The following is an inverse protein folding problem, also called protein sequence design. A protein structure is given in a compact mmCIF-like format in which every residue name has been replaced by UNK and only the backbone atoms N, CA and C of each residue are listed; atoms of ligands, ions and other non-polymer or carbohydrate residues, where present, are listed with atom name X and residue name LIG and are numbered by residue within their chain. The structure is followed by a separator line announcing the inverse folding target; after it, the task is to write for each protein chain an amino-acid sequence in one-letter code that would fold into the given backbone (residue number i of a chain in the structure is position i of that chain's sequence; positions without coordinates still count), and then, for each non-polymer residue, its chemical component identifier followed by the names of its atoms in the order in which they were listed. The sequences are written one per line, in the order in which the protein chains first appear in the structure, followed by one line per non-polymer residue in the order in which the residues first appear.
data_IF_769431830869
#
_entry.id   IF_769431830869
#
_cell.length_a   1.000
_cell.length_b   1.000
_cell.length_c   1.000
_cell.angle_alpha   90.00
_cell.angle_beta   90.00
_cell.angle_gamma   90.00
#
_symmetry.space_group_name_H-M   'P 1'
#
loop_
_entity.id
_entity.type
_entity.pdbx_description
1 polymer ?
#
# COMPACT_ATOMS: atom_id res chain seq x y z
N UNK A 1 34.79 -25.73 19.95
CA UNK A 1 34.13 -25.92 19.20
C UNK A 1 32.34 -25.24 19.29
N UNK A 2 31.63 -24.81 18.65
CA UNK A 2 29.88 -24.53 18.87
C UNK A 2 29.35 -24.27 20.04
N UNK A 3 29.11 -22.71 19.97
CA UNK A 3 28.21 -21.96 19.04
C UNK A 3 26.74 -22.61 19.90
N UNK A 4 26.29 -21.79 20.78
CA UNK A 4 25.22 -21.11 20.46
C UNK A 4 24.33 -20.45 22.02
N UNK A 5 24.59 -19.03 21.88
CA UNK A 5 23.29 -18.34 22.71
C UNK A 5 22.14 -18.05 21.73
N UNK A 6 20.96 -18.70 22.40
CA UNK A 6 19.87 -18.48 21.75
C UNK A 6 19.32 -16.76 21.85
N UNK A 7 19.41 -16.34 21.58
CA UNK A 7 18.78 -15.12 21.84
C UNK A 7 17.52 -15.17 20.95
N UNK A 8 16.44 -15.55 21.81
CA UNK A 8 14.70 -15.08 21.46
C UNK A 8 14.87 -13.74 21.30
N UNK A 9 14.91 -13.34 19.83
CA UNK A 9 14.33 -12.02 19.46
C UNK A 9 12.99 -12.33 19.02
N UNK A 10 12.04 -12.15 20.08
CA UNK A 10 10.65 -11.97 20.14
C UNK A 10 10.62 -10.53 18.88
N UNK A 11 10.23 -10.60 18.07
CA UNK A 11 10.11 -9.41 17.01
C UNK A 11 8.54 -9.62 17.24
N UNK A 12 8.20 -8.43 18.43
CA UNK A 12 7.00 -8.37 18.04
C UNK A 12 6.56 -7.76 16.38
N UNK A 13 5.94 -8.29 15.97
CA UNK A 13 5.03 -7.74 14.39
C UNK A 13 4.30 -7.22 14.73
N UNK A 14 4.12 -5.98 14.93
CA UNK A 14 3.01 -5.09 15.15
C UNK A 14 2.91 -5.05 13.89
N UNK A 15 1.09 -5.52 13.60
CA UNK A 15 1.08 -5.67 12.07
C UNK A 15 0.97 -4.17 11.44
N UNK A 16 1.65 -3.77 10.24
CA UNK A 16 1.68 -2.41 9.90
C UNK A 16 0.29 -2.10 9.64
N UNK A 17 -0.29 -1.41 10.93
CA UNK A 17 -2.01 -1.22 10.86
C UNK A 17 -2.24 -0.31 9.83
N UNK A 18 -2.76 -1.34 8.72
CA UNK A 18 -3.30 -0.81 7.20
C UNK A 18 -4.29 0.50 7.63
N UNK A 19 -3.72 1.57 7.56
CA UNK A 19 -4.67 2.77 8.37
C UNK A 19 -6.42 2.21 8.32
N UNK A 20 -6.93 2.43 8.85
CA UNK A 20 -8.04 2.00 9.54
C UNK A 20 -8.99 2.98 9.62
N UNK A 21 -8.21 4.44 9.95
CA UNK A 21 -9.27 5.08 10.65
C UNK A 21 -10.24 6.23 9.66
N UNK A 22 -9.64 6.08 8.20
CA UNK A 22 -10.81 7.09 7.53
C UNK A 22 -11.99 6.30 7.06
N UNK A 23 -12.22 4.92 6.70
CA UNK A 23 -13.04 3.86 5.87
C UNK A 23 -14.05 3.74 7.29
N UNK A 24 -13.74 4.07 8.01
CA UNK A 24 -14.29 2.94 9.54
C UNK A 24 -15.11 4.27 9.83
N UNK A 25 -14.79 5.49 9.87
CA UNK A 25 -15.40 6.89 9.50
C UNK A 25 -16.68 7.08 8.73
N UNK A 26 -16.39 6.77 7.56
CA UNK A 26 -17.38 6.68 6.67
C UNK A 26 -17.85 5.75 6.41
N UNK A 27 -18.17 4.38 7.16
CA UNK A 27 -18.68 3.38 7.50
C UNK A 27 -19.67 3.64 8.15
N UNK A 28 -19.23 4.23 9.63
CA UNK A 28 -19.91 4.86 10.71
C UNK A 28 -20.98 5.91 10.16
N UNK A 29 -20.62 6.56 9.09
CA UNK A 29 -21.46 7.65 8.95
C UNK A 29 -22.52 6.98 8.37
N UNK A 30 -22.42 5.78 7.13
CA UNK A 30 -23.05 5.36 6.56
C UNK A 30 -24.38 4.69 7.17
N UNK A 31 -23.90 3.77 8.68
CA UNK A 31 -24.45 2.84 9.28
C UNK A 31 -24.98 3.48 10.86
N UNK A 32 -24.69 4.94 10.78
CA UNK A 32 -25.62 5.37 12.21
C UNK A 32 -27.38 5.54 11.93
N UNK A 33 -28.08 5.66 12.59
CA UNK A 33 -29.24 5.29 12.88
C UNK A 33 -29.82 6.81 12.86
N UNK A 34 -29.08 7.92 13.02
CA UNK A 34 -29.16 9.41 12.14
C UNK A 34 -28.78 9.32 10.83
N UNK A 35 -29.46 9.24 9.87
CA UNK A 35 -29.56 9.45 8.53
C UNK A 35 -28.28 11.10 8.35
N UNK A 36 -27.43 10.85 8.75
CA UNK A 36 -26.34 12.41 8.23
C UNK A 36 -26.44 12.08 6.14
N UNK A 37 -26.74 13.16 5.87
CA UNK A 37 -26.77 13.10 4.28
C UNK A 37 -25.58 13.33 4.18
N UNK A 38 -24.35 12.29 3.75
CA UNK A 38 -23.59 12.18 2.92
C UNK A 38 -23.09 13.27 2.16
N UNK A 39 -22.36 14.00 2.48
CA UNK A 39 -22.01 15.08 1.17
C UNK A 39 -21.19 14.87 -0.06
N UNK A 40 -21.28 15.08 -1.82
CA UNK A 40 -19.70 14.36 -2.20
C UNK A 40 -18.69 15.05 -1.90
N UNK A 41 -18.84 16.21 -1.38
CA UNK A 41 -17.41 16.83 -0.73
C UNK A 41 -17.00 15.93 0.17
N UNK A 42 -17.82 15.09 1.26
CA UNK A 42 -17.54 14.42 2.06
C UNK A 42 -16.61 12.72 1.65
N UNK A 43 -17.22 12.52 0.57
CA UNK A 43 -16.59 11.30 -0.15
C UNK A 43 -15.46 11.76 -0.82
N UNK A 44 -14.81 12.66 -1.74
CA UNK A 44 -14.07 13.57 -2.28
C UNK A 44 -12.90 13.47 -1.19
N UNK A 45 -13.58 13.89 -0.12
CA UNK A 45 -12.23 14.18 1.13
C UNK A 45 -12.02 12.81 1.72
N UNK A 46 -12.97 11.66 1.59
CA UNK A 46 -12.47 10.89 2.77
C UNK A 46 -11.51 10.21 1.42
N UNK A 47 -11.99 10.22 -0.27
CA UNK A 47 -10.92 9.32 -1.36
C UNK A 47 -9.87 9.78 -1.60
N UNK A 48 -9.57 11.04 -1.13
CA UNK A 48 -8.50 12.10 -1.35
C UNK A 48 -7.56 11.99 -0.34
N UNK A 49 -8.19 11.97 0.91
CA UNK A 49 -7.14 11.41 1.67
C UNK A 49 -6.50 10.12 1.91
N UNK A 50 -7.65 9.02 1.52
CA UNK A 50 -6.86 7.79 1.40
C UNK A 50 -6.29 7.17 0.51
N UNK A 51 -6.49 8.09 -0.81
CA UNK A 51 -5.76 7.77 -1.88
C UNK A 51 -3.81 8.29 -1.36
N UNK A 52 -4.17 9.44 -0.57
CA UNK A 52 -2.52 9.74 0.25
C UNK A 52 -2.13 9.35 1.23
N UNK A 53 -3.04 8.98 1.96
CA UNK A 53 -2.41 7.94 2.95
C UNK A 53 -1.67 6.54 2.68
N UNK A 54 -2.45 5.81 0.95
CA UNK A 54 -2.10 4.53 0.35
C UNK A 54 -0.06 5.23 -0.18
N UNK A 55 -0.58 6.00 -1.27
CA UNK A 55 0.86 6.78 -1.64
C UNK A 55 2.29 6.93 -0.89
N UNK A 56 1.49 7.81 0.47
CA UNK A 56 2.68 7.67 1.17
C UNK A 56 3.00 6.65 1.62
N UNK A 57 2.61 5.49 2.79
CA UNK A 57 2.93 4.38 2.93
C UNK A 57 3.88 3.72 1.81
N UNK A 58 2.93 3.64 0.26
CA UNK A 58 4.38 2.94 -0.30
C UNK A 58 5.82 3.91 -0.79
N UNK A 59 5.67 4.62 -0.80
CA UNK A 59 7.01 5.62 -0.95
C UNK A 59 7.60 5.29 0.46
N UNK A 60 6.88 5.02 1.52
CA UNK A 60 8.51 4.56 2.56
C UNK A 60 8.57 3.18 2.19
N UNK A 61 7.59 2.02 1.79
CA UNK A 61 7.93 0.84 1.89
C UNK A 61 8.70 1.00 1.07
N UNK A 62 8.62 1.65 -0.60
CA UNK A 62 10.13 1.48 -1.53
C UNK A 62 11.08 2.02 -0.57
N UNK A 63 11.35 3.31 -0.13
CA UNK A 63 12.18 3.98 0.77
C UNK A 63 13.36 2.67 1.89
N UNK A 64 12.10 1.97 2.69
CA UNK A 64 12.76 1.08 3.65
C UNK A 64 13.35 -0.19 3.18
N UNK A 65 12.48 -0.70 1.86
CA UNK A 65 13.03 -1.52 0.60
C UNK A 65 14.24 -1.73 0.16
N UNK A 66 14.67 -0.53 -0.46
CA UNK A 66 15.50 0.12 -0.91
C UNK A 66 16.83 -0.12 0.26
N UNK A 67 16.77 0.55 1.34
CA UNK A 67 17.66 0.71 2.32
C UNK A 67 18.00 -0.47 2.98
N UNK A 68 17.13 -1.16 2.57
CA UNK A 68 17.46 -3.14 3.12
C UNK A 68 18.14 -3.65 2.40
N UNK A 69 18.30 -3.51 1.15
CA UNK A 69 18.19 -3.70 -0.04
C UNK A 69 19.90 -3.89 -0.03
N UNK A 70 20.41 -2.09 0.17
CA UNK A 70 21.54 -1.37 -0.48
C UNK A 70 22.51 -1.61 1.17
N UNK A 71 21.73 -2.52 2.22
CA UNK A 71 22.86 -2.86 3.72
C UNK A 71 22.62 -4.09 3.86
N UNK A 72 22.09 -5.16 3.20
CA UNK A 72 21.98 -6.29 3.82
C UNK A 72 21.73 -6.94 2.18
N UNK A 73 21.66 -6.63 1.45
CA UNK A 73 21.52 -7.36 0.08
C UNK A 73 19.98 -8.06 0.25
N UNK A 74 19.17 -8.12 -1.14
CA UNK A 74 18.31 -9.12 -1.63
C UNK A 74 18.48 -10.28 -2.01
N UNK A 75 17.84 -11.31 -1.83
CA UNK A 75 18.16 -12.57 -2.38
C UNK A 75 16.80 -12.29 -3.49
N UNK A 76 16.93 -13.28 -4.85
CA UNK A 76 16.37 -13.18 -5.74
C UNK A 76 14.46 -12.92 -5.27
N UNK A 77 14.57 -13.98 -4.62
CA UNK A 77 13.12 -14.32 -4.44
C UNK A 77 12.54 -13.16 -3.72
N UNK A 78 13.22 -12.49 -1.90
CA UNK A 78 12.98 -11.16 -1.91
C UNK A 78 13.08 -10.07 -2.57
N UNK A 79 13.41 -10.17 -3.72
CA UNK A 79 13.52 -9.02 -4.74
C UNK A 79 12.78 -9.02 -5.81
N UNK A 80 12.07 -10.21 -5.99
CA UNK A 80 10.49 -10.51 -6.60
C UNK A 80 9.25 -10.15 -6.17
N UNK A 81 9.42 -10.74 -3.77
CA UNK A 81 8.26 -10.18 -3.70
C UNK A 81 8.02 -8.78 -3.37
N UNK A 82 9.36 -8.57 -2.96
CA UNK A 82 9.02 -6.71 -2.99
C UNK A 82 8.70 -5.99 -4.02
N UNK A 83 9.31 -6.07 -5.47
CA UNK A 83 8.69 -6.30 -6.86
C UNK A 83 7.10 -6.02 -6.83
N UNK A 84 6.31 -7.25 -6.17
CA UNK A 84 4.97 -7.95 -6.07
C UNK A 84 4.02 -7.27 -5.68
N UNK A 85 5.05 -7.20 -4.50
CA UNK A 85 4.13 -6.08 -2.81
C UNK A 85 3.99 -5.02 -3.70
N UNK A 86 4.67 -4.05 -3.92
CA UNK A 86 4.34 -2.51 -5.30
C UNK A 86 3.08 -2.81 -5.80
N UNK A 87 3.38 -4.19 -6.95
CA UNK A 87 2.09 -4.20 -7.96
C UNK A 87 0.89 -4.45 -7.49
N UNK A 88 0.72 -5.29 -6.01
CA UNK A 88 -0.26 -6.04 -5.38
C UNK A 88 -1.07 -4.32 -4.60
N UNK A 89 0.09 -3.56 -4.06
CA UNK A 89 -0.65 -2.32 -3.39
C UNK A 89 -1.45 -0.73 -3.90
N UNK A 90 -0.66 -1.04 -5.61
CA UNK A 90 -1.48 -0.09 -6.55
C UNK A 90 -2.38 -0.62 -7.19
N UNK A 91 -2.33 -2.01 -6.97
CA UNK A 91 -3.39 -2.71 -7.63
C UNK A 91 -4.85 -2.16 -6.62
N UNK A 92 -4.81 -2.99 -5.22
CA UNK A 92 -5.61 -2.52 -4.18
C UNK A 92 -6.37 -1.15 -4.09
N UNK A 93 -5.14 0.05 -4.54
CA UNK A 93 -5.58 1.27 -4.84
C UNK A 93 -6.38 1.63 -5.22
N UNK A 94 -6.43 0.90 -6.83
CA UNK A 94 -6.78 1.00 -7.74
C UNK A 94 -8.16 0.39 -7.83
N UNK A 95 -8.11 -0.81 -6.99
CA UNK A 95 -9.54 -1.18 -7.03
C UNK A 95 -10.64 -0.29 -5.86
N UNK A 96 -10.16 0.00 -4.96
CA UNK A 96 -10.72 1.59 -4.14
C UNK A 96 -11.30 2.23 -5.02
N UNK A 97 -10.02 2.98 -5.81
CA UNK A 97 -10.52 4.33 -6.73
C UNK A 97 -11.68 3.66 -7.43
N UNK A 98 -11.85 2.33 -7.95
CA UNK A 98 -13.11 1.98 -8.65
C UNK A 98 -14.25 2.14 -7.99
N UNK A 99 -14.57 1.70 -6.70
CA UNK A 99 -15.56 1.82 -5.69
C UNK A 99 -15.98 3.28 -5.70
N UNK A 100 -15.36 4.22 -6.23
CA UNK A 100 -16.09 5.59 -6.14
C UNK A 100 -15.76 6.24 -7.34
N UNK A 101 -16.17 5.14 -8.22
CA UNK A 101 -16.22 5.50 -9.95
C UNK A 101 -17.09 6.79 -9.93
N UNK A 102 -17.72 7.26 -9.41
CA UNK A 102 -19.27 8.03 -9.52
C UNK A 102 -18.33 9.77 -9.39
N UNK A 103 -17.30 9.50 -8.75
CA UNK A 103 -16.76 10.47 -8.59
C UNK A 103 -15.57 10.83 -9.51
N UNK A 104 -15.49 9.96 -10.63
CA UNK A 104 -14.61 10.30 -12.12
C UNK A 104 -14.70 11.31 -12.93
N UNK A 105 -16.08 12.53 -12.32
CA UNK A 105 -16.20 13.70 -12.86
C UNK A 105 -15.57 14.96 -12.41
N UNK A 106 -15.07 14.65 -10.89
CA UNK A 106 -14.50 15.89 -10.33
C UNK A 106 -13.18 15.82 -10.66
N UNK A 107 -12.28 17.04 -11.44
CA UNK A 107 -10.92 17.26 -12.02
C UNK A 107 -9.93 16.55 -11.34
N UNK A 108 -9.78 16.78 -10.12
CA UNK A 108 -9.01 16.22 -9.09
C UNK A 108 -8.92 15.03 -9.06
N UNK A 109 -10.11 13.77 -8.94
CA UNK A 109 -10.35 12.48 -8.51
C UNK A 109 -9.76 12.18 -10.24
N UNK A 110 -10.06 12.43 -11.46
CA UNK A 110 -9.76 12.26 -12.58
C UNK A 110 -8.67 12.51 -12.66
N UNK A 111 -7.76 13.04 -12.25
CA UNK A 111 -5.93 13.12 -12.08
C UNK A 111 -5.44 12.33 -11.61
N UNK A 112 -5.93 12.61 -10.23
CA UNK A 112 -5.25 11.17 -9.38
C UNK A 112 -5.78 9.77 -9.69
N UNK A 113 -6.66 9.47 -10.63
CA UNK A 113 -7.05 8.30 -11.12
C UNK A 113 -5.53 7.96 -12.04
N UNK A 114 -5.79 8.69 -12.86
CA UNK A 114 -4.69 8.85 -13.81
C UNK A 114 -3.20 8.56 -13.58
N UNK A 115 -2.80 9.56 -12.39
CA UNK A 115 -1.24 9.19 -11.93
C UNK A 115 -1.30 7.79 -11.49
N UNK A 116 -2.10 7.28 -10.60
CA UNK A 116 -2.33 6.09 -10.14
C UNK A 116 -2.06 4.73 -11.52
N UNK A 117 -2.81 5.09 -12.63
CA UNK A 117 -2.70 4.29 -12.66
C UNK A 117 -1.00 4.21 -14.18
N UNK A 118 -1.12 5.09 -14.00
CA UNK A 118 0.45 5.39 -14.75
C UNK A 118 2.02 4.82 -13.98
N UNK A 119 1.72 5.02 -12.24
CA UNK A 119 2.54 4.62 -11.54
C UNK A 119 2.87 3.18 -11.36
N UNK A 120 1.38 2.72 -11.86
CA UNK A 120 1.08 1.14 -11.87
C UNK A 120 1.68 0.50 -12.55
N UNK A 121 1.21 0.43 -14.07
CA UNK A 121 2.69 0.58 -15.16
C UNK A 121 3.57 0.38 -14.95
N UNK A 122 4.52 1.56 -14.52
CA UNK A 122 5.72 2.05 -14.17
C UNK A 122 6.18 0.46 -13.53
N UNK A 123 5.47 0.49 -12.13
CA UNK A 123 5.37 -1.22 -11.43
C UNK A 123 5.51 -2.34 -12.42
N UNK A 124 4.38 -2.43 -13.43
CA UNK A 124 4.38 -3.73 -13.99
C UNK A 124 5.00 -3.81 -14.99
N UNK A 125 5.95 -2.69 -15.86
CA UNK A 125 6.74 -2.85 -16.23
C UNK A 125 7.85 -3.59 -15.69
N UNK A 126 8.32 -3.12 -14.70
CA UNK A 126 9.41 -3.93 -13.78
C UNK A 126 9.11 -4.91 -13.48
N UNK A 127 8.27 -5.70 -13.20
CA UNK A 127 7.63 -6.89 -12.90
C UNK A 127 7.27 -7.95 -14.40
N UNK A 128 7.20 -7.38 -15.48
CA UNK A 128 7.22 -8.15 -16.53
C UNK A 128 8.84 -8.17 -17.02
N UNK A 129 9.44 -7.41 -16.52
CA UNK A 129 11.38 -6.90 -17.31
C UNK A 129 12.26 -8.00 -16.35
N UNK A 130 11.51 -8.66 -15.45
CA UNK A 130 12.29 -9.19 -14.30
C UNK A 130 11.47 -10.60 -14.43
N UNK A 131 10.59 -10.96 -15.52
CA UNK A 131 10.27 -12.24 -14.54
C UNK A 131 9.38 -12.45 -13.84
N UNK A 132 8.82 -11.71 -13.12
CA UNK A 132 8.50 -12.51 -11.28
C UNK A 132 7.54 -12.58 -11.18
N UNK A 133 7.39 -13.46 -11.03
CA UNK A 133 5.95 -14.77 -10.50
C UNK A 133 5.25 -14.20 -8.86
N UNK A 134 4.14 -12.82 -9.63
CA UNK A 134 3.42 -12.58 -8.11
C UNK A 134 2.37 -13.53 -7.93
N UNK A 135 2.14 -12.99 -6.57
CA UNK A 135 0.71 -13.79 -6.19
C UNK A 135 -0.23 -12.63 -5.89
N UNK A 136 -1.68 -12.66 -5.77
CA UNK A 136 -2.32 -11.73 -5.24
C UNK A 136 -2.33 -11.69 -3.72
N UNK A 137 -1.42 -11.50 -3.20
CA UNK A 137 -1.56 -11.11 -1.38
C UNK A 137 -0.02 -10.16 -1.44
N UNK A 138 0.36 -9.72 -0.18
CA UNK A 138 0.88 -9.53 0.68
C UNK A 138 1.40 -10.44 1.26
N UNK A 139 3.00 -10.68 0.77
CA UNK A 139 4.03 -11.21 1.04
C UNK A 139 5.11 -10.42 2.33
N UNK A 140 5.36 -10.84 3.48
CA UNK A 140 6.10 -10.19 4.33
C UNK A 140 7.29 -10.42 4.26
N UNK A 141 8.33 -9.56 3.84
CA UNK A 141 9.73 -9.34 3.46
C UNK A 141 10.78 -8.36 4.31
N UNK A 142 12.08 -8.60 4.72
CA UNK A 142 13.05 -7.60 5.33
C UNK A 142 13.21 -6.61 4.45
N UNK A 143 12.83 -5.64 5.90
CA UNK A 143 12.48 -3.99 5.25
C UNK A 143 13.72 -3.29 6.58
N UNK A 144 13.94 -2.40 6.15
CA UNK A 144 14.99 -1.31 6.91
C UNK A 144 13.97 -0.54 7.48
N UNK A 145 12.92 -1.08 8.65
CA UNK A 145 12.20 -0.60 9.76
C UNK A 145 12.37 1.39 10.55
N UNK A 146 13.82 1.39 10.58
CA UNK A 146 14.62 2.98 11.10
C UNK A 146 13.87 3.61 10.48
N UNK A 147 13.07 4.08 9.75
CA UNK A 147 12.35 5.06 9.16
C UNK A 147 11.16 5.39 8.48
N UNK A 148 10.33 3.78 8.82
CA UNK A 148 9.32 3.12 8.47
C UNK A 148 7.85 4.22 9.39
#
# INVERSE_FOLDING_TARGET
MKFSTLIASLLFLSPITYAQHPMDRLNDLMNSPVSQKITTEDEVRTYVKRVRESLDFMDRYKAAGISYKDKNGYTKQELNDFQCNKLYMMTDLIDFQKMYSHLAYVPEIKSINQNTIELREEVLKNVRKYNFKCTNELINIPLDTSKL
#
